data_IF_150480254998
#
_entry.id   IF_150480254998
#
_cell.length_a   1.000
_cell.length_b   1.000
_cell.length_c   1.000
_cell.angle_alpha   90.00
_cell.angle_beta   90.00
_cell.angle_gamma   90.00
#
_symmetry.space_group_name_H-M   'P 1'
#
loop_
_entity.id
_entity.type
_entity.pdbx_description
1 polymer ?
#
# COMPACT_ATOMS: atom_id res chain seq x y z
N UNK A 1 -1.52 13.07 -3.09
CA UNK A 1 -2.39 12.65 -2.45
C UNK A 1 -2.84 13.53 -1.72
N UNK A 2 -3.88 14.49 -1.76
CA UNK A 2 -3.96 15.51 -0.71
C UNK A 2 -5.72 15.52 0.69
N UNK A 3 -5.36 14.54 1.27
CA UNK A 3 -7.23 14.54 2.40
C UNK A 3 -6.41 15.70 3.51
N UNK A 4 -6.94 16.48 3.40
CA UNK A 4 -6.71 17.23 4.06
C UNK A 4 -6.60 16.79 5.30
N UNK A 5 -5.79 17.08 6.99
CA UNK A 5 -5.85 16.88 7.97
C UNK A 5 -7.21 16.97 8.44
N UNK A 6 -7.48 15.77 9.40
CA UNK A 6 -9.30 15.87 10.47
C UNK A 6 -9.86 14.85 9.87
N UNK A 7 -10.78 14.93 9.83
CA UNK A 7 -11.81 13.98 10.35
C UNK A 7 -12.54 13.69 9.34
N UNK A 8 -12.34 12.50 8.09
CA UNK A 8 -13.03 12.30 6.84
C UNK A 8 -13.80 10.73 7.28
N UNK A 9 -14.94 11.07 6.09
CA UNK A 9 -15.91 9.80 6.36
C UNK A 9 -15.91 9.54 4.48
N UNK A 10 -15.80 8.09 5.25
CA UNK A 10 -15.24 7.53 3.58
C UNK A 10 -16.78 6.45 2.94
N UNK A 11 -16.65 6.78 2.01
CA UNK A 11 -17.52 5.53 1.42
C UNK A 11 -16.93 5.37 -0.24
N UNK A 12 -17.30 3.82 -0.34
CA UNK A 12 -16.61 3.41 -1.33
C UNK A 12 -17.75 2.04 -2.26
N UNK A 13 -18.07 3.24 -3.49
CA UNK A 13 -18.40 2.74 -4.45
C UNK A 13 -17.96 1.63 -6.27
N UNK A 14 -18.86 0.61 -6.20
CA UNK A 14 -17.71 -0.43 -6.89
C UNK A 14 -18.93 -0.34 -8.35
N UNK A 15 -20.18 0.15 -7.88
CA UNK A 15 -21.45 0.70 -9.21
C UNK A 15 -21.02 0.67 -10.04
N UNK A 16 -21.61 0.21 -11.68
CA UNK A 16 -21.72 0.90 -12.73
C UNK A 16 -22.53 2.27 -13.19
N UNK A 17 -23.43 2.28 -12.11
CA UNK A 17 -23.92 4.04 -12.32
C UNK A 17 -23.26 4.45 -10.72
N UNK A 18 -21.75 5.04 -11.62
CA UNK A 18 -21.09 5.72 -10.75
C UNK A 18 -22.07 7.16 -9.86
N UNK A 19 -22.46 7.61 -10.87
CA UNK A 19 -23.06 9.39 -9.93
C UNK A 19 -24.12 8.59 -9.30
N UNK A 20 -25.25 7.68 -9.50
CA UNK A 20 -26.20 7.17 -8.27
C UNK A 20 -25.21 7.21 -7.05
N UNK A 21 -24.77 5.96 -7.21
CA UNK A 21 -23.99 5.59 -6.29
C UNK A 21 -23.50 6.70 -4.85
N UNK A 22 -22.92 7.65 -5.88
CA UNK A 22 -22.50 8.98 -4.74
C UNK A 22 -23.30 9.67 -4.61
N UNK A 23 -24.06 10.06 -5.58
CA UNK A 23 -25.30 10.67 -4.64
C UNK A 23 -26.19 10.26 -3.53
N UNK A 24 -26.65 8.53 -3.82
CA UNK A 24 -26.75 7.98 -2.53
C UNK A 24 -26.16 8.09 -1.07
N UNK A 25 -24.65 8.01 -1.49
CA UNK A 25 -23.67 7.94 -0.38
C UNK A 25 -23.76 8.92 0.11
N UNK A 26 -23.89 10.23 -0.75
CA UNK A 26 -23.33 11.29 -0.25
C UNK A 26 -24.78 11.91 0.76
N UNK A 27 -25.93 11.83 0.03
CA UNK A 27 -27.16 12.19 1.13
C UNK A 27 -27.27 10.76 2.18
N UNK A 28 -26.71 10.04 2.31
CA UNK A 28 -26.77 8.90 3.49
C UNK A 28 -25.90 9.48 4.93
N UNK A 29 -25.06 9.95 4.18
CA UNK A 29 -23.87 10.54 5.01
C UNK A 29 -24.22 11.95 5.39
N UNK A 30 -24.73 12.57 4.71
CA UNK A 30 -25.56 13.91 4.77
C UNK A 30 -27.01 13.54 5.54
N UNK A 31 -27.26 12.95 5.92
CA UNK A 31 -28.60 12.66 6.92
C UNK A 31 -28.21 12.03 8.03
N UNK A 32 -27.12 11.12 7.95
CA UNK A 32 -26.28 10.18 9.15
C UNK A 32 -24.89 10.41 8.99
N UNK A 33 -24.23 11.57 9.17
CA UNK A 33 -22.74 11.87 9.75
C UNK A 33 -22.14 10.92 10.92
N UNK A 34 -22.75 9.85 11.36
CA UNK A 34 -22.25 8.97 12.10
C UNK A 34 -22.18 9.61 13.71
N UNK A 35 -22.51 10.99 13.83
CA UNK A 35 -22.25 11.30 15.12
C UNK A 35 -21.03 12.91 15.01
N UNK A 36 -20.61 12.92 13.64
CA UNK A 36 -19.25 13.80 13.27
C UNK A 36 -19.88 14.97 12.96
N UNK A 37 -19.67 16.41 13.30
CA UNK A 37 -20.09 18.03 12.79
C UNK A 37 -19.34 18.41 11.20
N UNK A 38 -20.10 17.72 10.39
CA UNK A 38 -20.29 17.70 9.01
C UNK A 38 -19.13 19.11 8.32
N UNK A 39 -19.36 20.00 8.89
CA UNK A 39 -18.41 21.63 9.06
C UNK A 39 -17.07 21.33 9.66
N UNK A 40 -16.78 20.45 9.86
CA UNK A 40 -15.15 19.71 10.40
C UNK A 40 -15.01 18.58 9.70
N UNK A 41 -15.59 18.02 8.77
CA UNK A 41 -14.96 16.88 8.28
C UNK A 41 -15.30 16.81 6.87
N UNK A 42 -14.34 15.67 5.99
CA UNK A 42 -14.02 16.04 4.93
C UNK A 42 -15.34 14.81 4.40
N UNK A 43 -15.93 15.18 3.08
CA UNK A 43 -16.97 13.86 3.08
C UNK A 43 -15.78 13.37 1.56
N UNK A 44 -15.48 11.93 1.74
CA UNK A 44 -14.47 11.19 0.73
C UNK A 44 -15.39 10.43 -0.10
N UNK A 45 -15.51 10.07 -1.31
CA UNK A 45 -16.17 8.97 -2.28
C UNK A 45 -15.15 8.45 -2.65
N UNK A 46 -14.75 7.23 -3.20
CA UNK A 46 -13.80 6.38 -3.75
C UNK A 46 -14.27 5.22 -4.95
N UNK A 47 -14.35 5.64 -6.08
CA UNK A 47 -15.06 4.11 -7.09
C UNK A 47 -13.32 3.85 -7.96
N UNK A 48 -13.23 2.58 -7.81
CA UNK A 48 -12.59 1.91 -8.65
C UNK A 48 -12.75 2.13 -10.62
N UNK A 49 -13.36 2.67 -11.08
CA UNK A 49 -14.10 3.63 -11.89
C UNK A 49 -13.74 4.49 -12.63
N UNK A 50 -13.60 5.04 -13.77
CA UNK A 50 -13.51 6.00 -14.27
C UNK A 50 -14.70 6.81 -14.27
N UNK A 51 -14.41 8.28 -14.01
CA UNK A 51 -15.48 8.42 -13.69
C UNK A 51 -15.73 10.24 -14.58
N UNK A 52 -15.52 10.49 -15.53
CA UNK A 52 -15.78 11.97 -16.26
C UNK A 52 -16.09 13.32 -15.42
N UNK A 53 -17.53 12.99 -14.86
CA UNK A 53 -18.46 13.33 -14.29
C UNK A 53 -18.06 13.95 -12.69
N UNK A 54 -17.05 13.34 -12.29
CA UNK A 54 -16.86 13.18 -10.98
C UNK A 54 -15.91 14.97 -10.45
N UNK A 55 -15.24 15.59 -11.18
CA UNK A 55 -15.08 17.07 -11.03
C UNK A 55 -16.53 18.27 -10.96
N UNK A 56 -17.02 17.33 -11.69
CA UNK A 56 -18.38 18.21 -11.79
C UNK A 56 -19.38 18.34 -10.45
N UNK A 57 -19.19 17.14 -10.47
CA UNK A 57 -20.16 16.55 -9.50
C UNK A 57 -19.83 17.21 -7.99
N UNK A 58 -18.39 17.37 -7.89
CA UNK A 58 -17.61 17.78 -6.55
C UNK A 58 -18.25 19.01 -6.57
N UNK A 59 -17.68 20.02 -7.09
CA UNK A 59 -18.02 21.38 -7.29
C UNK A 59 -19.78 21.47 -6.97
N UNK A 60 -20.88 20.98 -7.57
CA UNK A 60 -21.96 21.32 -7.60
C UNK A 60 -22.11 20.75 -5.63
N UNK A 61 -21.78 19.98 -5.36
CA UNK A 61 -22.05 19.31 -4.01
C UNK A 61 -21.04 20.59 -3.03
N UNK A 62 -19.71 20.59 -3.44
CA UNK A 62 -19.37 21.85 -2.51
C UNK A 62 -19.72 22.95 -2.27
N UNK A 63 -20.56 23.10 -3.61
CA UNK A 63 -21.37 24.76 -3.21
C UNK A 63 -23.26 24.45 -2.36
N UNK A 64 -22.99 23.56 -2.12
CA UNK A 64 -24.36 22.81 -1.16
C UNK A 64 -23.52 23.28 0.33
N UNK A 65 -22.56 23.61 0.65
CA UNK A 65 -21.66 24.13 1.92
C UNK A 65 -21.97 23.39 3.27
N UNK A 66 -22.17 21.82 3.00
CA UNK A 66 -23.14 20.80 3.87
C UNK A 66 -21.84 20.09 4.71
N UNK A 67 -20.46 20.24 4.19
CA UNK A 67 -19.35 19.83 4.32
C UNK A 67 -18.10 20.79 4.49
N UNK A 68 -17.05 20.00 5.32
CA UNK A 68 -15.53 20.99 4.84
C UNK A 68 -15.21 21.38 4.11
N UNK A 69 -15.22 19.78 3.49
CA UNK A 69 -14.59 20.17 2.19
C UNK A 69 -15.25 18.59 1.40
N UNK A 70 -15.24 18.05 0.35
CA UNK A 70 -15.28 16.75 -0.58
C UNK A 70 -14.64 16.52 -1.67
N UNK A 71 -14.29 15.43 -1.12
CA UNK A 71 -13.03 14.91 -2.31
C UNK A 71 -13.38 13.80 -2.99
N UNK A 72 -13.24 13.43 -4.08
CA UNK A 72 -13.26 12.10 -4.87
C UNK A 72 -11.94 11.71 -5.22
N UNK A 73 -11.95 10.06 -5.15
CA UNK A 73 -10.96 9.40 -5.98
C UNK A 73 -11.35 8.49 -6.94
N UNK A 74 -11.19 8.82 -8.19
CA UNK A 74 -11.59 7.89 -8.92
C UNK A 74 -10.66 6.71 -9.53
N UNK A 75 -10.84 5.89 -10.41
CA UNK A 75 -9.57 4.89 -10.77
C UNK A 75 -8.60 5.77 -11.02
N UNK A 76 -8.43 6.64 -12.03
CA UNK A 76 -6.94 7.88 -12.35
C UNK A 76 -6.12 8.10 -10.82
N UNK A 77 -6.86 8.29 -9.75
CA UNK A 77 -6.47 9.04 -8.53
C UNK A 77 -5.51 7.80 -7.91
N UNK A 78 -6.58 6.26 -7.97
CA UNK A 78 -6.11 5.13 -7.18
C UNK A 78 -4.89 4.28 -8.01
N UNK A 79 -4.85 4.90 -9.63
CA UNK A 79 -3.73 4.48 -9.91
C UNK A 79 -2.47 5.20 -9.91
N UNK A 80 -2.49 6.39 -9.57
CA UNK A 80 -1.64 7.62 -9.42
C UNK A 80 -0.93 7.58 -7.81
N UNK A 81 -1.88 6.79 -6.91
CA UNK A 81 -1.76 6.81 -5.93
C UNK A 81 -1.13 5.55 -4.91
N UNK A 82 -1.55 4.25 -6.16
CA UNK A 82 -0.37 2.97 -5.94
C UNK A 82 0.72 3.05 -6.71
N UNK A 83 0.80 3.61 -7.68
CA UNK A 83 2.38 4.19 -8.62
C UNK A 83 2.81 4.56 -7.30
N UNK A 84 2.95 4.98 -6.27
CA UNK A 84 3.55 5.91 -5.55
C UNK A 84 4.33 4.49 -4.19
N UNK A 85 3.30 3.70 -4.13
CA UNK A 85 4.02 2.52 -3.26
C UNK A 85 3.79 1.65 -3.83
N UNK A 86 5.23 1.18 -4.64
CA UNK A 86 5.33 -0.18 -5.25
C UNK A 86 5.31 -1.47 -4.47
N UNK A 87 5.33 -1.53 -3.65
CA UNK A 87 5.49 -2.63 -2.28
C UNK A 87 3.45 -2.77 -2.31
N UNK A 88 2.83 -1.85 -2.47
CA UNK A 88 1.55 -1.89 -2.39
C UNK A 88 0.48 -2.51 -3.75
N UNK A 89 1.74 -1.68 -4.91
CA UNK A 89 1.23 -2.46 -6.20
C UNK A 89 1.25 -3.72 -6.18
N UNK A 90 2.92 -4.23 -6.01
CA UNK A 90 3.01 -5.68 -6.01
C UNK A 90 2.13 -6.43 -5.27
N UNK A 91 1.51 -6.18 -3.80
CA UNK A 91 0.50 -6.26 -3.36
C UNK A 91 -0.33 -6.92 -3.87
N UNK A 92 -0.91 -5.89 -4.69
CA UNK A 92 -2.52 -5.91 -5.22
C UNK A 92 -2.72 -6.62 -6.15
N UNK A 93 -1.50 -6.21 -6.99
CA UNK A 93 -1.73 -7.29 -8.44
C UNK A 93 -1.42 -8.71 -7.96
N UNK A 94 -0.60 -9.42 -7.07
CA UNK A 94 -0.99 -10.47 -6.75
C UNK A 94 -2.23 -11.04 -5.88
N UNK A 95 -3.20 -10.25 -5.30
CA UNK A 95 -4.36 -9.99 -4.65
C UNK A 95 -5.52 -10.24 -6.12
N UNK A 96 -5.36 -9.60 -7.15
CA UNK A 96 -6.16 -9.44 -8.07
C UNK A 96 -5.67 -10.62 -9.22
N UNK A 97 -4.80 -11.26 -8.89
CA UNK A 97 -3.88 -12.44 -10.24
C UNK A 97 -3.62 -11.93 -11.57
N UNK A 98 -3.04 -10.69 -11.26
CA UNK A 98 -2.44 -9.69 -12.69
C UNK A 98 -1.01 -10.32 -12.66
N UNK A 99 -0.44 -10.45 -11.44
CA UNK A 99 1.37 -10.88 -11.53
C UNK A 99 1.18 -12.85 -11.42
N UNK A 100 1.60 -13.52 -12.49
CA UNK A 100 1.67 -14.83 -12.55
C UNK A 100 3.38 -15.11 -12.98
N UNK A 101 3.70 -16.06 -12.03
CA UNK A 101 5.02 -16.35 -12.15
C UNK A 101 6.28 -14.97 -12.22
N UNK A 102 6.23 -13.53 -11.41
CA UNK A 102 7.17 -12.80 -11.47
C UNK A 102 8.14 -13.32 -10.38
N UNK A 103 9.48 -13.10 -10.76
CA UNK A 103 10.52 -12.72 -9.11
C UNK A 103 10.68 -11.85 -8.61
N UNK A 104 9.42 -11.03 -8.54
CA UNK A 104 8.90 -9.59 -7.82
C UNK A 104 8.46 -10.56 -6.64
N UNK A 105 8.75 -10.14 -5.36
CA UNK A 105 7.62 -10.07 -4.21
C UNK A 105 7.81 -9.10 -3.40
N UNK A 106 6.95 -8.89 -2.80
CA UNK A 106 6.70 -7.88 -1.43
C UNK A 106 7.51 -8.34 -0.09
N UNK A 107 7.98 -7.86 0.46
CA UNK A 107 8.96 -8.72 1.93
C UNK A 107 8.40 -10.04 2.39
N UNK A 108 7.05 -9.71 3.23
CA UNK A 108 6.31 -10.41 3.71
C UNK A 108 5.82 -11.44 3.04
N UNK A 109 5.93 -11.72 1.56
CA UNK A 109 5.44 -12.58 0.67
C UNK A 109 6.51 -13.26 0.51
N UNK A 110 8.05 -12.94 0.41
CA UNK A 110 9.22 -13.95 0.28
C UNK A 110 9.51 -14.50 1.18
N UNK A 111 9.26 -13.74 2.60
CA UNK A 111 9.65 -14.66 3.77
C UNK A 111 8.65 -15.75 4.13
N UNK A 112 7.46 -15.04 3.80
CA UNK A 112 6.37 -16.41 3.97
C UNK A 112 6.64 -17.85 3.17
N UNK A 113 7.57 -17.73 2.17
CA UNK A 113 7.64 -18.45 0.78
C UNK A 113 8.77 -19.28 1.15
N UNK A 114 9.67 -18.69 2.42
CA UNK A 114 11.41 -19.00 2.31
C UNK A 114 11.12 -19.50 3.99
N UNK A 115 10.44 -18.98 5.02
CA UNK A 115 10.47 -19.38 6.09
C UNK A 115 9.53 -20.75 6.33
N UNK A 116 8.67 -21.17 5.21
CA UNK A 116 7.79 -22.11 5.34
C UNK A 116 8.41 -23.56 5.54
N UNK A 117 9.32 -24.56 7.01
CA UNK A 117 9.10 -25.42 7.23
C UNK A 117 8.02 -26.20 7.12
N UNK A 118 7.87 -27.74 7.14
CA UNK A 118 7.17 -28.15 7.25
C UNK A 118 5.96 -28.63 8.25
N UNK A 119 6.45 -27.99 9.89
CA UNK A 119 6.58 -28.11 10.38
C UNK A 119 6.32 -26.39 11.27
N UNK A 120 7.30 -25.53 11.39
CA UNK A 120 6.89 -24.60 11.60
C UNK A 120 7.48 -23.58 10.67
N UNK A 121 6.94 -22.26 11.14
CA UNK A 121 7.51 -20.81 10.25
C UNK A 121 8.38 -20.04 11.25
N UNK A 122 9.40 -20.38 10.66
CA UNK A 122 10.55 -19.17 11.33
C UNK A 122 10.20 -18.03 11.54
N UNK A 123 10.71 -17.34 13.04
CA UNK A 123 10.42 -15.49 12.88
C UNK A 123 11.12 -15.12 12.44
N UNK A 124 11.54 -13.67 11.67
CA UNK A 124 12.49 -12.72 11.27
C UNK A 124 13.46 -12.58 12.34
N UNK A 125 13.03 -12.67 13.61
CA UNK A 125 14.16 -12.43 15.07
C UNK A 125 15.14 -13.36 14.93
N UNK A 126 14.41 -14.68 14.66
CA UNK A 126 15.52 -15.44 14.44
C UNK A 126 16.93 -15.20 13.57
N UNK A 127 16.66 -14.40 12.52
CA UNK A 127 17.50 -14.24 11.79
C UNK A 127 18.23 -12.78 12.29
N UNK A 128 17.34 -12.30 13.04
CA UNK A 128 18.14 -11.00 13.19
C UNK A 128 18.91 -11.04 13.95
N UNK A 129 18.55 -11.77 15.18
CA UNK A 129 19.47 -11.77 16.73
C UNK A 129 21.06 -12.10 16.89
N UNK A 130 21.24 -10.76 17.09
CA UNK A 130 22.85 -10.58 17.13
C UNK A 130 23.44 -10.25 15.90
N UNK A 131 22.60 -9.42 15.02
CA UNK A 131 23.44 -8.45 13.91
C UNK A 131 23.34 -7.23 13.87
N UNK A 132 22.72 -6.47 14.97
CA UNK A 132 22.45 -5.54 14.90
C UNK A 132 23.51 -4.29 14.54
N UNK A 133 24.76 -4.54 13.77
CA UNK A 133 24.91 -3.73 13.20
C UNK A 133 24.92 -3.65 11.71
N UNK A 134 24.56 -5.21 10.99
CA UNK A 134 24.30 -5.23 10.00
C UNK A 134 22.90 -4.80 9.56
N UNK A 135 21.67 -5.11 10.88
CA UNK A 135 20.51 -4.63 10.29
C UNK A 135 20.42 -2.66 10.00
N UNK A 136 21.51 -2.12 11.29
CA UNK A 136 21.75 -0.54 11.08
C UNK A 136 22.12 -0.11 9.96
N UNK A 137 22.81 -1.16 9.58
CA UNK A 137 23.77 -0.46 7.95
C UNK A 137 22.78 -0.64 6.89
N UNK A 138 21.85 -1.49 7.14
CA UNK A 138 20.56 -1.85 6.01
C UNK A 138 19.95 -0.65 6.21
N UNK A 139 19.63 -0.33 7.55
CA UNK A 139 18.42 0.61 7.98
C UNK A 139 18.97 2.34 7.35
N UNK A 140 20.17 2.52 7.60
CA UNK A 140 20.89 3.17 7.37
C UNK A 140 20.59 3.75 5.64
N UNK A 141 21.17 2.70 4.86
CA UNK A 141 21.18 2.51 3.50
C UNK A 141 20.09 2.77 2.65
N UNK A 142 18.80 2.20 3.29
CA UNK A 142 17.49 2.43 2.83
C UNK A 142 17.07 4.26 2.85
N UNK A 143 17.37 4.86 3.82
CA UNK A 143 17.32 6.09 3.94
C UNK A 143 18.15 6.61 2.72
N UNK A 144 19.44 6.35 2.61
CA UNK A 144 20.18 6.91 1.15
C UNK A 144 20.47 6.20 0.02
N UNK A 145 19.86 7.06 -0.77
CA UNK A 145 20.82 5.59 -1.98
C UNK A 145 21.60 5.54 -2.27
N UNK A 146 22.39 4.42 -1.99
CA UNK A 146 23.17 3.51 -2.33
C UNK A 146 23.57 2.05 -3.03
N UNK A 147 24.41 1.61 -3.00
CA UNK A 147 24.53 0.21 -3.72
C UNK A 147 25.47 -0.11 -2.21
N UNK A 148 24.91 -1.27 -1.77
CA UNK A 148 25.08 -2.25 -0.34
C UNK A 148 25.28 -3.40 -1.09
N UNK A 149 26.62 -4.10 -0.51
CA UNK A 149 26.95 -5.53 -0.64
C UNK A 149 26.25 -6.29 0.20
N UNK A 150 25.27 -7.54 0.45
CA UNK A 150 25.25 -8.14 1.65
C UNK A 150 26.20 -9.44 1.64
N UNK A 151 27.03 -10.42 2.10
CA UNK A 151 27.41 -11.69 2.17
C UNK A 151 27.00 -12.48 3.26
N UNK A 152 26.04 -13.98 3.32
CA UNK A 152 26.09 -14.81 3.51
C UNK A 152 26.41 -15.83 2.66
N UNK A 153 25.42 -16.98 3.12
CA UNK A 153 25.90 -18.65 3.01
C UNK A 153 25.52 -18.58 1.70
N UNK A 154 24.21 -18.25 1.70
CA UNK A 154 23.62 -18.38 0.39
C UNK A 154 22.81 -16.81 0.16
N UNK A 155 22.48 -16.87 -1.15
CA UNK A 155 21.70 -15.41 -1.88
C UNK A 155 20.25 -15.38 -1.34
N UNK A 156 19.85 -16.74 -1.22
CA UNK A 156 18.34 -16.75 -0.34
C UNK A 156 18.15 -16.24 0.84
N UNK A 157 19.47 -16.46 2.10
CA UNK A 157 19.89 -15.70 3.08
C UNK A 157 19.88 -14.29 3.14
N UNK A 158 21.01 -13.44 2.21
CA UNK A 158 20.55 -12.51 2.00
C UNK A 158 19.49 -11.48 1.88
N UNK A 159 18.69 -11.95 1.11
CA UNK A 159 17.23 -12.02 0.77
C UNK A 159 16.42 -12.03 1.67
N UNK A 160 16.52 -12.81 2.72
CA UNK A 160 15.64 -13.14 4.03
C UNK A 160 15.69 -12.63 4.78
N UNK A 161 17.06 -12.07 5.35
CA UNK A 161 18.17 -11.17 5.75
C UNK A 161 17.23 -9.54 5.76
N UNK A 162 17.55 -9.09 4.59
CA UNK A 162 16.56 -7.90 4.10
C UNK A 162 15.24 -8.30 4.03
N UNK A 163 14.94 -9.25 3.86
CA UNK A 163 13.32 -8.45 4.29
C UNK A 163 12.95 -9.21 5.64
N UNK A 164 13.64 -9.80 6.56
CA UNK A 164 13.32 -9.65 7.73
C UNK A 164 13.45 -7.94 8.38
N UNK A 165 14.53 -7.50 8.62
CA UNK A 165 14.61 -6.10 8.39
C UNK A 165 13.57 -5.30 7.84
N UNK A 166 13.14 -5.55 6.87
CA UNK A 166 11.45 -4.73 6.05
C UNK A 166 10.55 -5.07 7.01
N UNK A 167 10.63 -6.00 7.68
CA UNK A 167 9.22 -6.47 7.95
C UNK A 167 9.41 -5.53 9.66
N UNK A 168 10.46 -6.16 9.83
CA UNK A 168 10.60 -5.57 11.05
C UNK A 168 10.38 -3.83 11.57
N UNK A 169 11.29 -3.52 10.65
CA UNK A 169 11.02 -2.02 10.04
C UNK A 169 9.51 -1.43 10.30
N UNK A 170 8.17 -2.42 9.72
CA UNK A 170 7.03 -2.00 9.14
C UNK A 170 6.28 -2.07 9.96
N UNK A 171 6.31 -3.29 11.11
CA UNK A 171 5.70 -3.23 12.03
C UNK A 171 6.33 -2.07 13.55
N UNK A 172 7.34 -1.82 13.46
CA UNK A 172 8.04 -0.68 14.40
C UNK A 172 7.22 0.66 13.39
N UNK A 173 6.42 1.27 12.35
CA UNK A 173 6.38 1.98 12.12
C UNK A 173 7.43 2.89 11.12
N UNK A 174 8.43 2.14 10.92
CA UNK A 174 9.59 3.17 10.37
C UNK A 174 9.31 3.55 9.05
N UNK A 175 9.11 4.91 8.03
CA UNK A 175 8.58 4.79 6.51
C UNK A 175 9.87 4.42 6.30
N UNK A 176 11.44 4.12 6.44
CA UNK A 176 12.43 4.28 5.73
C UNK A 176 12.45 3.10 4.78
N UNK A 177 11.47 1.73 5.30
CA UNK A 177 11.19 0.54 5.10
C UNK A 177 9.94 0.32 3.66
N UNK A 178 9.42 1.16 3.54
CA UNK A 178 8.20 0.93 2.59
C UNK A 178 8.34 0.19 1.81
N UNK A 179 9.42 0.40 0.88
CA UNK A 179 9.57 0.73 -0.45
C UNK A 179 10.82 -0.72 -0.45
N UNK A 180 10.83 -1.68 0.11
CA UNK A 180 11.85 -2.79 -0.11
C UNK A 180 11.01 -3.35 -1.29
N UNK A 181 11.57 -4.26 -2.18
CA UNK A 181 10.93 -4.86 -3.32
C UNK A 181 12.14 -6.00 -3.56
N UNK A 182 12.37 -7.42 -3.34
CA UNK A 182 12.90 -8.61 -2.79
C UNK A 182 12.75 -8.70 -4.72
N UNK A 183 13.85 -8.60 -5.68
CA UNK A 183 14.15 -9.36 -6.91
C UNK A 183 14.76 -11.09 -6.79
N UNK A 184 13.91 -11.80 -6.88
CA UNK A 184 14.26 -12.91 -7.14
C UNK A 184 14.67 -13.74 -8.40
N UNK A 185 16.23 -14.62 -8.37
CA UNK A 185 15.99 -14.65 -9.55
C UNK A 185 15.91 -15.58 -10.58
N UNK A 186 14.71 -16.53 -9.98
CA UNK A 186 14.70 -17.83 -10.84
C UNK A 186 13.99 -16.88 -12.30
N UNK A 187 13.79 -15.91 -12.67
CA UNK A 187 13.78 -15.93 -14.21
C UNK A 187 14.98 -15.86 -15.17
N UNK A 188 16.00 -15.73 -14.24
CA UNK A 188 17.54 -15.86 -14.99
C UNK A 188 17.85 -17.62 -15.58
N UNK A 189 16.87 -18.62 -15.04
CA UNK A 189 17.14 -20.02 -15.55
C UNK A 189 16.02 -20.94 -16.39
N UNK A 190 15.38 -19.31 -16.88
CA UNK A 190 14.23 -19.95 -17.94
C UNK A 190 14.52 -18.90 -19.48
N UNK A 191 15.34 -18.50 -19.48
CA UNK A 191 15.98 -17.70 -20.72
C UNK A 191 17.40 -18.17 -21.67
N UNK A 192 17.64 -19.85 -21.06
CA UNK A 192 18.77 -20.39 -21.80
C UNK A 192 18.77 -21.39 -22.17
#
# INVERSE_FOLDING_TARGET
FNVSAGISLWEIGTNSDVTTKANNDYNKRTNDSLGYDRTKATFIFVTPRIWEQAGNWVKEKKSENKWKDIVVFTAIELEDWIAQYPVVAIWLADKIGTIKNTSLDYPQLFWNKWAKGEKYVLPPSLLLGGREDAINAIKVSLRVPKVIYVQSVSREESLAFICAVAIECQAKAENSCQNIIPISPASAQQAS
#
